data_IF_844896556130
#
_entry.id   IF_844896556130
#
_cell.length_a   1.000
_cell.length_b   1.000
_cell.length_c   1.000
_cell.angle_alpha   90.00
_cell.angle_beta   90.00
_cell.angle_gamma   90.00
#
_symmetry.space_group_name_H-M   'P 1'
#
loop_
_entity.id
_entity.type
_entity.pdbx_description
1 polymer ?
#
# COMPACT_ATOMS: atom_id res chain seq x y z
N UNK A 1 -20.55 14.66 37.17
CA UNK A 1 -19.33 15.30 35.94
C UNK A 1 -18.89 13.62 35.48
N UNK A 2 -19.66 13.46 34.41
CA UNK A 2 -19.37 12.29 33.50
C UNK A 2 -18.81 13.25 32.63
N UNK A 3 -17.06 11.79 32.36
CA UNK A 3 -16.31 12.38 31.06
C UNK A 3 -16.55 11.51 29.93
N UNK A 4 -17.12 12.09 28.82
CA UNK A 4 -17.40 11.77 27.74
C UNK A 4 -15.75 11.12 27.07
N UNK A 5 -15.68 9.91 27.26
CA UNK A 5 -14.82 9.19 26.29
C UNK A 5 -14.92 8.72 25.35
N UNK A 6 -14.53 9.69 24.46
CA UNK A 6 -14.49 9.45 22.71
C UNK A 6 -14.18 7.93 22.35
N UNK A 7 -15.43 7.12 22.02
CA UNK A 7 -14.78 5.48 21.35
C UNK A 7 -13.92 5.72 19.74
N UNK A 8 -12.67 5.94 19.73
CA UNK A 8 -12.13 5.87 18.50
C UNK A 8 -12.19 4.61 17.94
N UNK A 9 -13.41 4.55 17.14
CA UNK A 9 -13.44 3.07 16.39
C UNK A 9 -13.04 2.97 15.30
N UNK A 10 -11.43 2.28 15.31
CA UNK A 10 -10.33 2.20 14.90
C UNK A 10 -10.47 0.80 13.81
N UNK A 11 -11.05 0.93 12.64
CA UNK A 11 -11.33 -0.16 11.78
C UNK A 11 -9.50 -0.53 11.58
N UNK A 12 -8.97 -1.49 11.84
CA UNK A 12 -7.90 -2.49 11.76
C UNK A 12 -8.22 -3.71 10.73
N UNK A 13 -8.24 -3.35 9.88
CA UNK A 13 -8.36 -4.83 8.80
C UNK A 13 -6.87 -5.27 8.81
N UNK A 14 -6.80 -6.33 9.58
CA UNK A 14 -5.49 -7.77 9.15
C UNK A 14 -5.95 -8.46 8.43
N UNK A 15 -5.11 -9.09 7.84
CA UNK A 15 -5.41 -10.02 6.92
C UNK A 15 -4.60 -11.24 7.36
N UNK A 16 -4.78 -12.24 8.29
CA UNK A 16 -4.27 -13.72 8.56
C UNK A 16 -4.89 -14.07 7.01
N UNK A 17 -3.86 -14.74 5.64
CA UNK A 17 -4.12 -15.25 5.25
C UNK A 17 -3.48 -16.58 5.24
N UNK A 18 -3.96 -17.91 5.83
CA UNK A 18 -2.90 -19.15 5.88
C UNK A 18 -2.50 -18.89 4.35
N UNK A 19 -1.24 -19.68 4.36
CA UNK A 19 -0.97 -20.27 3.03
C UNK A 19 -1.83 -21.40 3.17
N UNK A 20 -2.76 -21.72 2.67
CA UNK A 20 -3.12 -23.11 2.27
C UNK A 20 -4.23 -23.20 1.13
N UNK A 21 -3.68 -23.46 0.12
CA UNK A 21 -4.59 -23.57 -1.08
C UNK A 21 -6.28 -23.41 -1.48
N UNK A 22 -6.90 -22.47 -1.67
CA UNK A 22 -7.96 -22.74 -2.05
C UNK A 22 -8.23 -22.37 -3.13
N UNK A 23 -8.99 -23.57 -3.94
CA UNK A 23 -9.85 -23.43 -5.09
C UNK A 23 -10.26 -22.48 -4.94
N UNK A 24 -10.61 -21.44 -5.93
CA UNK A 24 -11.32 -20.31 -5.91
C UNK A 24 -11.42 -19.78 -7.36
N UNK A 25 -12.60 -20.19 -8.05
CA UNK A 25 -13.32 -19.93 -8.93
C UNK A 25 -13.15 -18.27 -9.70
N UNK A 26 -12.14 -18.02 -10.54
CA UNK A 26 -11.88 -16.70 -11.47
C UNK A 26 -11.44 -15.76 -11.04
N UNK A 27 -9.75 -16.11 -10.56
CA UNK A 27 -8.86 -15.70 -10.58
C UNK A 27 -7.85 -16.06 -11.57
N UNK A 28 -7.88 -14.91 -13.10
CA UNK A 28 -7.19 -15.00 -13.86
C UNK A 28 -5.98 -13.91 -13.76
N UNK A 29 -4.90 -14.54 -13.56
CA UNK A 29 -3.82 -14.13 -12.87
C UNK A 29 -3.06 -14.29 -14.18
N UNK A 30 -2.44 -12.68 -14.34
CA UNK A 30 -1.50 -12.67 -15.68
C UNK A 30 -0.11 -13.47 -15.35
N UNK A 31 0.46 -14.37 -16.26
CA UNK A 31 2.06 -14.64 -16.11
C UNK A 31 2.82 -14.01 -16.99
N UNK A 32 3.71 -13.25 -16.56
CA UNK A 32 4.65 -12.58 -17.00
C UNK A 32 6.27 -12.89 -16.53
N UNK A 33 6.91 -12.73 -17.42
CA UNK A 33 8.55 -13.06 -16.95
C UNK A 33 9.21 -12.42 -17.63
N UNK A 34 10.31 -11.25 -16.85
CA UNK A 34 10.76 -10.48 -17.62
C UNK A 34 12.01 -10.86 -16.56
N UNK A 35 13.24 -11.13 -18.32
CA UNK A 35 14.73 -11.09 -17.45
C UNK A 35 15.35 -10.12 -17.83
N UNK A 36 16.05 -9.62 -16.68
CA UNK A 36 16.85 -8.47 -16.51
C UNK A 36 17.95 -8.59 -16.24
N UNK A 37 18.95 -9.62 -16.44
CA UNK A 37 20.24 -9.35 -16.49
C UNK A 37 20.52 -10.02 -17.97
N UNK A 38 22.46 -10.16 -18.32
CA UNK A 38 22.95 -10.75 -19.35
C UNK A 38 23.05 -12.28 -19.01
N UNK A 39 21.77 -13.07 -18.98
CA UNK A 39 22.08 -14.64 -19.12
C UNK A 39 21.51 -15.16 -18.17
N UNK A 40 20.30 -15.66 -17.75
CA UNK A 40 20.12 -17.23 -17.03
C UNK A 40 20.04 -16.92 -15.52
N UNK A 41 20.57 -15.68 -14.86
CA UNK A 41 21.19 -15.98 -13.41
C UNK A 41 20.11 -14.66 -12.23
N UNK A 42 19.00 -14.21 -13.26
CA UNK A 42 18.45 -13.73 -12.73
C UNK A 42 16.86 -13.18 -13.64
N UNK A 43 15.95 -13.78 -12.72
CA UNK A 43 14.69 -13.67 -13.48
C UNK A 43 13.74 -13.22 -12.44
N UNK A 44 12.44 -11.91 -13.24
CA UNK A 44 11.22 -11.72 -12.56
C UNK A 44 10.06 -12.24 -12.89
N UNK A 45 9.78 -13.10 -12.20
CA UNK A 45 8.52 -13.66 -12.13
C UNK A 45 6.87 -12.83 -11.88
N UNK A 46 6.35 -12.23 -12.46
CA UNK A 46 5.44 -11.46 -12.11
C UNK A 46 4.07 -11.76 -12.28
N UNK A 47 3.38 -11.31 -11.13
CA UNK A 47 1.71 -12.00 -10.86
C UNK A 47 1.17 -10.83 -10.34
N UNK A 48 -0.57 -10.79 -10.70
CA UNK A 48 -1.22 -9.43 -10.23
C UNK A 48 -2.20 -9.81 -10.33
N UNK A 49 -3.12 -9.50 -8.76
CA UNK A 49 -4.27 -10.09 -7.93
C UNK A 49 -4.87 -8.40 -7.90
N UNK A 50 -6.03 -8.64 -8.74
CA UNK A 50 -7.40 -7.83 -8.42
C UNK A 50 -8.71 -8.34 -8.35
N UNK A 51 -8.44 -7.63 -6.14
CA UNK A 51 -10.33 -7.93 -5.52
C UNK A 51 -10.69 -6.63 -5.49
N UNK A 52 -12.39 -6.50 -5.94
CA UNK A 52 -13.05 -5.27 -5.34
C UNK A 52 -14.11 -5.96 -4.34
N UNK A 53 -13.88 -5.28 -3.37
CA UNK A 53 -15.47 -5.24 -2.17
C UNK A 53 -16.34 -4.32 -2.23
N UNK A 54 -17.39 -4.35 -3.30
CA UNK A 54 -18.19 -3.53 -2.83
C UNK A 54 -18.91 -2.95 -1.62
N UNK A 55 -18.54 -4.18 -0.92
CA UNK A 55 -19.31 -3.87 0.67
C UNK A 55 -18.19 -2.44 1.36
N UNK A 56 -17.43 -2.92 0.64
CA UNK A 56 -15.54 -1.76 1.49
C UNK A 56 -15.40 -0.33 0.70
N UNK A 57 -16.23 -0.48 -0.41
CA UNK A 57 -16.06 0.28 -1.41
C UNK A 57 -14.22 0.49 -1.95
N UNK A 58 -13.72 -0.79 -1.54
CA UNK A 58 -12.19 -0.89 -1.97
C UNK A 58 -12.26 -1.88 -3.30
N UNK A 59 -11.06 -1.52 -3.96
CA UNK A 59 -10.45 -2.21 -4.51
C UNK A 59 -9.13 -2.42 -4.43
N UNK A 60 -8.72 -3.64 -4.52
CA UNK A 60 -6.83 -4.19 -4.35
C UNK A 60 -6.32 -4.61 -5.05
N UNK A 61 -5.44 -3.83 -5.82
CA UNK A 61 -4.50 -4.30 -6.90
C UNK A 61 -3.15 -4.62 -6.87
N UNK A 62 -3.10 -5.91 -6.62
CA UNK A 62 -1.71 -6.07 -5.86
C UNK A 62 -0.83 -6.77 -6.90
N UNK A 63 0.37 -5.88 -7.27
CA UNK A 63 1.30 -6.82 -8.08
C UNK A 63 2.61 -7.57 -7.34
N UNK A 64 3.07 -8.53 -7.59
CA UNK A 64 4.00 -9.74 -6.61
C UNK A 64 4.85 -10.16 -7.95
N UNK A 65 6.41 -9.12 -7.70
CA UNK A 65 7.39 -9.41 -8.43
C UNK A 65 8.37 -10.65 -7.69
N UNK A 66 8.51 -11.78 -8.27
CA UNK A 66 9.12 -12.48 -7.24
C UNK A 66 11.17 -12.43 -7.97
N UNK A 67 11.70 -11.98 -7.18
CA UNK A 67 12.60 -12.21 -8.10
C UNK A 67 13.49 -12.91 -7.52
N UNK A 68 13.95 -13.76 -8.58
CA UNK A 68 15.25 -15.17 -8.85
C UNK A 68 16.22 -14.84 -8.85
N UNK A 69 17.36 -14.61 -7.65
CA UNK A 69 18.35 -14.05 -8.13
C UNK A 69 19.25 -15.44 -7.52
N UNK A 70 20.36 -15.90 -7.98
CA UNK A 70 21.28 -17.17 -7.67
C UNK A 70 22.26 -16.42 -7.28
N UNK A 71 22.97 -15.29 -7.00
CA UNK A 71 23.85 -14.43 -6.61
C UNK A 71 22.92 -13.79 -4.54
N UNK A 72 21.58 -14.00 -4.69
CA UNK A 72 21.19 -13.84 -3.29
C UNK A 72 21.19 -14.83 -2.82
N UNK A 73 21.20 -14.90 -1.49
CA UNK A 73 21.58 -16.24 -0.60
C UNK A 73 19.70 -15.96 0.16
N UNK A 74 18.47 -15.68 -0.69
CA UNK A 74 17.57 -15.32 0.26
C UNK A 74 16.41 -15.35 -1.36
N UNK A 75 15.33 -15.98 -1.49
CA UNK A 75 14.28 -15.48 -1.88
C UNK A 75 13.59 -14.02 -1.47
N UNK A 76 13.60 -13.02 -2.62
CA UNK A 76 13.01 -11.69 -2.76
C UNK A 76 11.69 -11.43 -3.40
N UNK A 77 10.78 -11.20 -2.59
CA UNK A 77 9.36 -10.41 -3.12
C UNK A 77 9.56 -9.51 -3.00
N UNK A 78 9.42 -8.65 -4.41
CA UNK A 78 8.90 -7.15 -4.51
C UNK A 78 7.62 -6.98 -4.96
N UNK A 79 6.62 -6.16 -2.94
CA UNK A 79 5.11 -6.26 -3.78
C UNK A 79 4.60 -4.70 -3.88
N UNK A 80 3.74 -4.60 -4.95
CA UNK A 80 3.29 -3.06 -4.94
C UNK A 80 2.10 -3.57 -4.48
N UNK A 81 1.50 -2.49 -3.50
CA UNK A 81 -0.32 -2.43 -3.12
C UNK A 81 -0.61 -1.34 -4.08
N UNK A 82 -1.33 -1.40 -5.25
CA UNK A 82 -2.39 -0.38 -5.67
C UNK A 82 -3.83 -0.72 -5.42
N UNK A 83 -4.64 0.33 -6.05
CA UNK A 83 -6.05 0.27 -5.94
C UNK A 83 -6.95 1.09 -5.92
N UNK A 84 -8.24 1.24 -5.45
CA UNK A 84 -9.14 2.34 -4.76
C UNK A 84 -9.56 2.47 -3.66
N UNK A 85 -9.34 3.24 -2.56
CA UNK A 85 -10.86 3.25 -1.68
C UNK A 85 -11.38 4.33 -1.73
N UNK A 86 -12.74 3.87 -1.52
CA UNK A 86 -13.83 5.41 -2.31
C UNK A 86 -13.52 5.66 -0.46
N UNK A 87 -14.28 6.77 -0.68
CA UNK A 87 -14.30 8.27 0.07
C UNK A 87 -15.81 7.52 1.47
N UNK A 88 -16.72 7.40 0.72
CA UNK A 88 -17.61 6.55 1.14
C UNK A 88 -18.44 7.79 1.85
N UNK A 89 -18.34 9.70 1.45
CA UNK A 89 -18.75 10.31 2.42
C UNK A 89 -20.13 10.03 2.01
N UNK A 90 -21.24 10.81 3.08
CA UNK A 90 -22.43 10.56 3.01
C UNK A 90 -22.58 11.89 4.18
N UNK A 91 -24.08 12.43 3.53
CA UNK A 91 -24.40 13.63 4.10
C UNK A 91 -26.13 12.72 5.04
N UNK A 92 -26.19 13.43 6.32
CA UNK A 92 -27.52 12.96 6.68
C UNK A 92 -27.82 14.01 7.81
N UNK A 93 -29.17 13.70 8.38
CA UNK A 93 -29.84 14.54 9.78
C UNK A 93 -28.88 13.82 10.48
N UNK A 94 -28.36 14.48 11.75
CA UNK A 94 -27.84 13.78 12.77
C UNK A 94 -29.05 13.50 14.09
N UNK A 95 -29.15 12.35 14.20
CA UNK A 95 -30.51 11.73 15.42
C UNK A 95 -31.83 12.28 14.48
N UNK A 96 -31.70 11.98 13.18
CA UNK A 96 -33.30 12.49 12.46
C UNK A 96 -34.04 14.01 12.84
N UNK A 97 -32.63 15.28 13.29
CA UNK A 97 -33.03 16.68 13.75
C UNK A 97 -33.29 17.21 12.14
N UNK A 98 -34.44 18.01 12.34
CA UNK A 98 -34.49 19.34 10.94
C UNK A 98 -33.12 19.82 11.28
N UNK A 99 -33.02 20.69 12.01
CA UNK A 99 -31.89 21.53 12.24
C UNK A 99 -30.18 21.40 12.37
N UNK A 100 -29.81 19.95 12.47
CA UNK A 100 -28.45 19.87 12.39
C UNK A 100 -28.20 18.96 11.74
N UNK A 101 -27.46 19.23 10.11
CA UNK A 101 -26.71 18.19 9.41
C UNK A 101 -25.53 17.83 9.74
N UNK A 102 -25.08 16.23 9.29
CA UNK A 102 -23.80 15.36 9.59
C UNK A 102 -23.48 14.92 8.16
N UNK A 103 -22.34 14.87 8.18
CA UNK A 103 -21.48 14.90 7.21
C UNK A 103 -20.16 14.10 7.62
N UNK A 104 -20.38 12.71 7.28
CA UNK A 104 -19.35 11.31 7.24
C UNK A 104 -18.50 11.48 6.30
N UNK A 105 -17.25 11.47 6.44
CA UNK A 105 -16.08 11.78 5.97
C UNK A 105 -15.02 10.59 6.26
N UNK A 106 -13.80 10.65 4.93
CA UNK A 106 -13.19 9.68 5.59
C UNK A 106 -11.50 10.72 6.81
N UNK A 107 -11.28 10.46 7.83
CA UNK A 107 -10.11 11.05 8.44
C UNK A 107 -9.37 10.63 7.98
N UNK A 108 -8.94 9.46 7.96
CA UNK A 108 -7.87 8.78 7.72
C UNK A 108 -8.01 7.16 6.47
N UNK A 109 -6.95 6.53 5.71
CA UNK A 109 -6.98 6.06 5.09
C UNK A 109 -5.87 5.32 5.30
N UNK A 110 -6.24 4.01 5.54
CA UNK A 110 -5.19 2.63 6.51
C UNK A 110 -4.93 1.85 5.25
N UNK A 111 -3.52 1.56 4.76
CA UNK A 111 -2.77 0.53 4.19
C UNK A 111 -2.06 -0.50 5.30
N UNK A 112 -2.09 -1.64 5.25
CA UNK A 112 -1.39 -2.41 6.09
C UNK A 112 -0.99 -3.79 5.14
N UNK A 113 0.19 -4.14 5.57
CA UNK A 113 1.02 -5.41 5.05
C UNK A 113 1.30 -6.66 6.51
N UNK A 114 0.66 -7.31 6.71
CA UNK A 114 0.98 -8.22 8.03
C UNK A 114 1.52 -9.63 7.27
N UNK A 115 2.26 -10.49 7.73
CA UNK A 115 2.71 -11.79 7.46
C UNK A 115 2.85 -12.80 8.74
N UNK A 116 2.84 -13.84 8.66
CA UNK A 116 2.49 -14.66 10.02
C UNK A 116 3.69 -15.38 10.23
N UNK A 117 4.11 -15.95 8.91
CA UNK A 117 5.02 -16.79 8.05
C UNK A 117 6.53 -16.46 9.28
N UNK A 118 6.67 -17.62 9.51
CA UNK A 118 8.58 -17.37 10.55
C UNK A 118 10.19 -17.04 9.66
N UNK A 119 9.69 -17.59 8.21
CA UNK A 119 10.11 -17.24 7.34
C UNK A 119 10.44 -16.19 6.24
N UNK A 120 9.74 -15.41 6.37
CA UNK A 120 9.68 -13.85 5.77
C UNK A 120 9.81 -13.17 6.82
N UNK A 121 10.47 -12.28 6.00
CA UNK A 121 10.58 -10.67 7.10
C UNK A 121 10.72 -9.92 6.12
N UNK A 122 10.00 -8.68 6.42
CA UNK A 122 10.25 -7.18 5.63
C UNK A 122 11.59 -6.51 5.41
N UNK A 123 12.34 -6.57 4.85
CA UNK A 123 13.08 -5.96 4.65
C UNK A 123 13.69 -4.59 4.16
N UNK A 124 12.55 -3.75 3.24
CA UNK A 124 12.25 -2.56 2.48
C UNK A 124 10.87 -2.09 2.91
N UNK A 125 10.46 -0.77 2.76
CA UNK A 125 9.09 -0.33 2.69
C UNK A 125 9.66 1.25 1.62
N UNK A 126 8.19 1.40 1.31
CA UNK A 126 8.24 2.66 0.80
C UNK A 126 6.94 3.29 0.79
N UNK A 127 6.34 4.84 1.23
CA UNK A 127 7.51 5.90 1.25
C UNK A 127 7.80 5.14 3.01
N UNK A 128 9.02 5.50 3.39
CA UNK A 128 9.69 5.80 4.32
C UNK A 128 9.35 6.51 5.85
N UNK A 129 9.19 7.89 4.55
CA UNK A 129 9.23 9.31 5.59
C UNK A 129 8.25 9.65 5.59
N UNK A 130 7.53 10.33 6.04
CA UNK A 130 6.62 11.60 6.48
C UNK A 130 6.43 12.14 5.32
N UNK A 131 5.70 12.12 4.71
CA UNK A 131 5.58 12.98 3.40
C UNK A 131 4.14 13.82 2.96
N UNK A 132 4.36 14.91 3.19
CA UNK A 132 3.39 16.16 2.90
C UNK A 132 3.26 16.83 1.77
N UNK A 133 3.93 16.22 0.90
CA UNK A 133 3.68 16.46 -0.85
C UNK A 133 2.59 16.34 -1.63
N UNK A 134 1.89 16.92 -1.87
CA UNK A 134 0.18 16.66 -2.86
C UNK A 134 0.99 15.42 -3.88
N UNK A 135 1.92 15.46 -4.40
CA UNK A 135 2.30 14.27 -5.23
C UNK A 135 3.79 13.73 -4.71
N UNK A 136 3.40 11.91 -4.69
CA UNK A 136 4.44 11.38 -3.88
C UNK A 136 4.54 10.26 -4.95
N UNK A 137 6.17 10.59 -5.15
CA UNK A 137 6.89 9.49 -6.07
C UNK A 137 8.17 9.40 -5.89
N UNK A 138 8.63 7.87 -5.80
CA UNK A 138 9.59 7.10 -5.09
C UNK A 138 9.81 5.83 -6.13
N UNK A 139 11.19 5.70 -5.93
CA UNK A 139 11.27 4.38 -6.47
C UNK A 139 12.46 3.86 -6.09
N UNK A 140 11.80 2.21 -5.52
CA UNK A 140 12.78 1.22 -5.17
C UNK A 140 13.79 0.44 -6.49
N UNK A 141 14.68 0.25 -6.46
CA UNK A 141 15.74 -0.05 -6.94
C UNK A 141 16.32 -1.49 -6.38
N UNK A 142 16.78 -2.51 -7.59
CA UNK A 142 17.16 -3.71 -7.36
C UNK A 142 18.49 -3.84 -7.80
N UNK A 143 19.80 -4.39 -7.14
CA UNK A 143 20.57 -5.08 -8.19
C UNK A 143 20.76 -6.09 -7.44
N UNK A 144 21.81 -6.85 -8.64
CA UNK A 144 22.51 -8.25 -8.29
C UNK A 144 22.81 -8.78 -7.13
N UNK A 145 22.31 -9.39 -6.54
CA UNK A 145 23.28 -9.54 -4.54
C UNK A 145 22.62 -9.26 -3.73
N UNK A 146 21.38 -8.95 -4.05
CA UNK A 146 20.24 -8.54 -2.97
C UNK A 146 20.19 -6.94 -2.38
N UNK A 147 21.25 -6.37 -3.04
CA UNK A 147 20.75 -4.91 -2.63
C UNK A 147 19.29 -4.19 -3.08
N UNK A 148 18.87 -3.64 -2.41
CA UNK A 148 17.72 -2.42 -2.40
C UNK A 148 17.90 -1.10 -2.13
N UNK A 149 17.57 -0.22 -2.94
CA UNK A 149 18.43 1.20 -2.70
C UNK A 149 17.00 1.96 -2.81
N UNK A 150 16.35 2.56 -2.09
CA UNK A 150 15.56 3.81 -2.81
C UNK A 150 15.82 5.23 -2.65
N UNK A 151 15.22 5.50 -3.62
CA UNK A 151 15.41 6.83 -4.70
C UNK A 151 14.10 7.88 -4.80
N UNK A 152 14.36 9.05 -4.97
CA UNK A 152 13.27 9.99 -5.54
C UNK A 152 13.45 9.53 -7.22
N UNK A 153 12.21 9.51 -8.02
CA UNK A 153 11.35 9.13 -8.91
C UNK A 153 12.34 9.68 -10.51
N UNK A 154 12.45 10.85 -9.76
CA UNK A 154 13.08 11.88 -10.67
C UNK A 154 14.96 12.30 -10.45
N UNK A 155 15.79 11.31 -10.87
CA UNK A 155 16.76 11.64 -11.67
C UNK A 155 17.38 11.93 -10.48
N UNK A 156 18.55 10.83 -10.03
CA UNK A 156 20.04 10.71 -9.39
C UNK A 156 19.71 9.48 -8.55
N UNK A 157 19.93 8.25 -8.76
CA UNK A 157 20.47 7.23 -8.38
C UNK A 157 21.05 6.07 -9.41
N UNK A 158 21.86 5.61 -9.65
CA UNK A 158 22.86 4.26 -10.29
C UNK A 158 21.47 3.80 -10.98
N UNK A 159 22.16 2.89 -12.02
CA UNK A 159 21.86 2.03 -12.96
C UNK A 159 21.12 0.81 -12.00
N UNK A 160 20.19 0.44 -12.24
CA UNK A 160 19.35 -0.27 -11.22
C UNK A 160 19.16 -1.87 -12.10
N UNK A 161 19.19 -3.02 -12.26
CA UNK A 161 18.93 -4.08 -12.74
C UNK A 161 17.04 -4.32 -12.92
N UNK A 162 16.42 -3.92 -11.62
CA UNK A 162 15.09 -4.06 -11.86
C UNK A 162 14.87 -2.33 -11.12
N UNK A 163 13.55 -2.15 -11.28
CA UNK A 163 13.38 -0.61 -10.44
C UNK A 163 12.05 -0.91 -10.49
N UNK A 164 11.44 0.17 -9.83
CA UNK A 164 10.00 -0.33 -9.49
C UNK A 164 9.36 1.05 -8.73
N UNK A 165 8.20 2.08 -9.49
CA UNK A 165 8.01 3.32 -9.25
C UNK A 165 6.53 3.28 -8.29
N UNK A 166 6.55 3.95 -7.50
CA UNK A 166 5.27 4.12 -6.68
C UNK A 166 5.05 5.66 -7.00
N UNK A 167 3.52 5.98 -7.50
CA UNK A 167 3.38 7.76 -7.47
C UNK A 167 1.20 7.41 -6.75
N UNK A 168 1.54 8.28 -6.39
CA UNK A 168 -0.08 8.50 -6.22
C UNK A 168 -0.24 10.00 -5.87
N UNK A 169 -1.01 10.63 -5.73
CA UNK A 169 -1.49 11.60 -5.37
C UNK A 169 -2.20 12.05 -3.86
N UNK A 170 -2.25 12.70 -3.29
CA UNK A 170 -2.48 13.05 -1.65
C UNK A 170 -3.27 14.23 -1.39
N UNK A 171 -3.59 15.25 -1.92
CA UNK A 171 -4.04 16.11 -1.60
C UNK A 171 -4.80 16.58 -0.43
N UNK A 172 -4.54 17.62 0.20
CA UNK A 172 -4.81 18.13 1.55
C UNK A 172 -4.28 16.73 2.44
N UNK A 173 -3.94 15.70 2.31
CA UNK A 173 -3.48 14.87 3.23
C UNK A 173 -1.55 14.54 3.19
N UNK A 174 -1.59 13.80 4.42
CA UNK A 174 0.02 13.80 4.81
C UNK A 174 0.01 11.61 5.39
N UNK A 175 0.46 11.26 4.24
CA UNK A 175 1.22 10.09 4.71
C UNK A 175 2.52 9.81 5.84
N UNK A 176 2.46 8.57 6.43
CA UNK A 176 2.81 8.72 7.22
C UNK A 176 2.89 7.08 7.90
N UNK A 177 4.31 6.33 7.92
CA UNK A 177 4.40 5.21 8.79
C UNK A 177 3.85 4.96 10.48
N UNK A 178 2.67 4.38 10.30
CA UNK A 178 1.99 4.54 12.18
C UNK A 178 2.71 3.25 12.84
N UNK A 179 2.99 2.10 12.10
CA UNK A 179 3.71 0.87 12.78
C UNK A 179 4.61 0.15 12.02
N UNK A 180 5.94 -0.17 12.10
CA UNK A 180 6.68 -1.18 11.22
C UNK A 180 7.60 -2.16 12.25
N UNK A 181 7.50 -3.26 11.53
CA UNK A 181 8.60 -4.45 12.22
C UNK A 181 8.74 -5.25 11.14
N UNK A 182 9.51 -6.76 11.70
CA UNK A 182 10.15 -7.36 10.35
C UNK A 182 8.72 -7.95 9.71
N UNK A 183 7.79 -8.16 10.14
CA UNK A 183 6.43 -8.85 9.81
C UNK A 183 5.05 -8.15 9.45
N UNK A 184 5.19 -6.89 10.08
CA UNK A 184 4.10 -6.01 9.72
C UNK A 184 4.73 -4.51 9.86
N UNK A 185 3.69 -3.82 8.69
CA UNK A 185 3.73 -2.44 8.15
C UNK A 185 2.36 -2.16 8.03
N UNK A 186 2.37 -1.40 8.75
CA UNK A 186 1.32 -0.15 8.76
C UNK A 186 1.20 1.09 8.67
N UNK A 187 0.42 1.53 6.90
CA UNK A 187 0.76 3.09 6.96
C UNK A 187 -0.35 3.71 7.15
N UNK A 188 -0.39 4.89 7.06
CA UNK A 188 -1.91 5.56 7.13
C UNK A 188 -1.37 7.02 6.59
N UNK A 189 -2.46 7.55 5.93
CA UNK A 189 -3.22 8.82 5.17
C UNK A 189 -3.81 9.45 5.79
N UNK A 190 -3.30 10.65 6.59
CA UNK A 190 -4.50 11.35 7.36
C UNK A 190 -4.23 12.83 6.74
N UNK A 191 -5.64 13.40 7.13
CA UNK A 191 -5.90 14.61 6.52
C UNK A 191 -5.47 15.66 7.53
N UNK A 192 -4.85 16.72 6.20
CA UNK A 192 -4.55 17.77 7.10
C UNK A 192 -5.68 18.70 7.44
N UNK A 193 -5.55 19.14 8.33
CA UNK A 193 -6.92 20.63 8.59
C UNK A 193 -6.29 21.75 7.26
N UNK A 194 -6.45 21.68 6.47
CA UNK A 194 -6.48 22.60 5.35
C UNK A 194 -7.18 23.62 4.68
N UNK A 195 -7.80 24.71 4.64
CA UNK A 195 -8.64 25.39 5.14
C UNK A 195 -9.53 25.37 3.22
N UNK A 196 -8.96 24.59 2.47
CA UNK A 196 -9.54 24.92 1.09
C UNK A 196 -10.46 23.35 0.79
N UNK A 197 -11.49 23.81 0.73
CA UNK A 197 -13.07 22.81 0.80
C UNK A 197 -13.72 21.84 -0.52
N UNK A 198 -12.48 20.74 -0.04
CA UNK A 198 -12.69 19.54 -1.13
C UNK A 198 -12.62 18.13 -0.42
N UNK A 199 -13.02 17.09 -0.35
CA UNK A 199 -13.01 15.71 0.43
C UNK A 199 -13.53 15.56 -1.23
N UNK A 200 -11.62 14.72 -1.89
CA UNK A 200 -11.91 14.13 -2.88
C UNK A 200 -11.13 12.63 -2.59
N UNK A 201 -11.75 11.62 -3.39
CA UNK A 201 -11.13 10.11 -3.46
C UNK A 201 -10.09 10.12 -3.49
N UNK A 202 -9.16 9.35 -2.57
CA UNK A 202 -7.62 9.24 -2.98
C UNK A 202 -7.54 8.03 -3.45
N UNK A 203 -6.24 7.66 -4.44
CA UNK A 203 -6.12 6.46 -5.12
C UNK A 203 -5.27 6.21 -3.53
N UNK A 204 -4.99 4.42 -3.52
CA UNK A 204 -4.58 3.88 -2.75
C UNK A 204 -2.67 3.84 -3.10
N UNK A 205 -2.09 4.44 -1.87
CA UNK A 205 -0.79 4.73 -1.37
C UNK A 205 0.06 3.10 -2.31
N UNK A 206 0.62 3.19 -3.30
CA UNK A 206 1.38 2.20 -3.54
C UNK A 206 2.56 2.09 -2.46
N UNK A 207 2.88 1.00 -1.93
CA UNK A 207 3.63 0.18 -0.72
C UNK A 207 4.42 -0.58 -1.48
N UNK A 208 6.00 -0.14 -1.64
CA UNK A 208 6.65 -1.49 -2.15
C UNK A 208 7.81 -2.04 -1.06
N UNK A 209 7.57 -4.12 -0.87
CA UNK A 209 8.47 -4.78 -0.12
C UNK A 209 9.40 -5.05 -0.80
#
# INVERSE_FOLDING_TARGET
MLKNKILTTTLSVSLLAPLANPLLENAKAANDTEDIGKGSDIEIIKRTEDKTSNKWGVTQNIQFDFVKDKKYNKDALILKMQGFISSRTTYYNYKKTNHVKAMRWPFQYNIGLKTNDKYVSLINYLPKNKIESTNVSQTLGYNIGGNFQSAPSLGGNGSFNYSKSISYTQQNYVSEVEQQNSKVFYGASKRIHSPLNQVKNQPLIAIYL
#
